data_IF_262031577713
#
_entry.id   IF_262031577713
#
_cell.length_a   1.000
_cell.length_b   1.000
_cell.length_c   1.000
_cell.angle_alpha   90.00
_cell.angle_beta   90.00
_cell.angle_gamma   90.00
#
_symmetry.space_group_name_H-M   'P 1'
#
loop_
_entity.id
_entity.type
_entity.pdbx_description
1 polymer ?
#
# COMPACT_ATOMS: atom_id res chain seq x y z
N UNK A 1 10.13 18.02 2.37
CA UNK A 1 10.44 18.25 1.09
C UNK A 1 11.03 16.95 0.43
N UNK A 2 11.74 15.83 1.66
CA UNK A 2 11.68 14.65 0.95
C UNK A 2 10.32 13.64 1.10
N UNK A 3 9.65 13.50 1.55
CA UNK A 3 8.20 12.62 1.25
C UNK A 3 7.87 13.36 -0.59
N UNK A 4 7.94 14.73 0.17
CA UNK A 4 7.66 15.19 -2.09
C UNK A 4 8.32 14.44 -3.10
N UNK A 5 9.55 14.49 -2.98
CA UNK A 5 10.13 14.38 -3.53
C UNK A 5 10.06 12.76 -3.98
N UNK A 6 10.16 11.79 -3.04
CA UNK A 6 10.01 10.28 -2.80
C UNK A 6 8.69 10.40 -3.89
N UNK A 7 7.74 11.08 -3.31
CA UNK A 7 6.05 11.06 -4.16
C UNK A 7 6.07 11.44 -5.76
N UNK A 8 7.02 12.41 -5.69
CA UNK A 8 7.53 12.38 -7.50
C UNK A 8 8.32 11.79 -8.15
N UNK A 9 9.08 10.52 -6.97
CA UNK A 9 9.84 9.40 -8.16
C UNK A 9 11.34 10.40 -8.24
N UNK A 10 11.43 11.29 -8.04
CA UNK A 10 12.89 11.98 -7.16
C UNK A 10 13.72 10.95 -6.55
N UNK A 11 13.71 9.80 -6.42
CA UNK A 11 14.40 9.00 -5.42
C UNK A 11 15.53 9.29 -4.90
N UNK A 12 16.30 9.36 -5.65
CA UNK A 12 18.02 9.95 -5.72
C UNK A 12 17.94 11.04 -4.81
N UNK A 13 16.80 12.45 -4.71
CA UNK A 13 16.97 13.13 -3.81
C UNK A 13 15.98 13.10 -2.79
N UNK A 14 15.03 12.07 -2.46
CA UNK A 14 14.49 11.89 -1.37
C UNK A 14 15.92 11.15 -0.40
N UNK A 15 16.63 10.42 -0.92
CA UNK A 15 17.63 9.61 -0.39
C UNK A 15 18.95 10.60 0.14
N UNK A 16 18.65 11.37 -0.58
CA UNK A 16 19.80 12.47 -0.37
C UNK A 16 19.68 13.92 1.05
N UNK A 17 18.31 14.08 0.70
CA UNK A 17 17.56 14.45 1.71
C UNK A 17 17.46 13.78 3.04
N UNK A 18 17.12 12.76 3.08
CA UNK A 18 17.12 12.11 4.74
C UNK A 18 18.41 11.92 4.92
N UNK A 19 19.04 11.42 4.44
CA UNK A 19 20.86 11.43 4.72
C UNK A 19 21.25 12.66 5.62
N UNK A 20 21.28 13.69 5.35
CA UNK A 20 21.37 14.67 5.66
C UNK A 20 20.57 15.19 6.90
N UNK A 21 19.12 14.70 6.61
CA UNK A 21 18.42 14.74 8.01
C UNK A 21 18.57 13.52 9.04
N UNK A 22 18.50 12.73 9.15
CA UNK A 22 19.77 11.83 9.36
C UNK A 22 20.85 11.83 10.13
N UNK A 23 22.15 12.76 9.82
CA UNK A 23 23.12 13.04 10.21
C UNK A 23 22.92 14.21 11.38
N UNK A 24 21.74 15.54 10.30
CA UNK A 24 21.45 16.78 11.89
C UNK A 24 21.36 15.98 12.63
N UNK A 25 20.09 14.73 12.94
CA UNK A 25 19.31 14.48 13.91
C UNK A 25 19.88 13.69 14.72
N UNK A 26 21.17 12.93 14.55
CA UNK A 26 22.34 11.89 14.96
C UNK A 26 22.73 13.14 15.71
N UNK A 27 23.51 14.30 15.23
CA UNK A 27 23.81 15.18 15.79
C UNK A 27 23.38 16.10 16.86
N UNK A 28 21.96 15.88 16.98
CA UNK A 28 21.13 16.81 17.98
C UNK A 28 20.62 15.44 18.88
N UNK A 29 21.70 14.65 18.61
CA UNK A 29 21.02 13.33 19.72
C UNK A 29 19.19 12.88 19.99
N UNK A 30 18.67 13.24 18.60
CA UNK A 30 16.93 13.44 18.39
C UNK A 30 16.50 11.75 18.25
N UNK A 31 16.77 11.11 19.36
CA UNK A 31 16.03 9.86 19.09
C UNK A 31 14.98 9.31 18.32
N UNK A 32 13.34 9.96 18.31
CA UNK A 32 12.61 9.66 18.26
C UNK A 32 12.84 9.45 16.71
N UNK A 33 13.19 11.21 16.08
CA UNK A 33 13.69 11.96 14.62
C UNK A 33 14.61 10.68 13.59
N UNK A 34 15.67 10.16 14.18
CA UNK A 34 16.53 9.26 14.01
C UNK A 34 15.32 8.17 13.61
N UNK A 35 14.71 7.72 14.50
CA UNK A 35 13.83 6.34 14.13
C UNK A 35 12.99 6.73 12.92
N UNK A 36 12.19 7.97 12.81
CA UNK A 36 11.42 8.39 11.44
C UNK A 36 12.54 8.59 10.33
N UNK A 37 13.96 8.91 10.38
CA UNK A 37 14.44 8.97 9.20
C UNK A 37 15.31 7.86 8.95
N UNK A 38 15.34 6.71 9.66
CA UNK A 38 16.05 5.77 9.29
C UNK A 38 14.84 4.91 8.54
N UNK A 39 13.77 4.78 8.99
CA UNK A 39 12.19 3.96 8.74
C UNK A 39 11.73 4.41 7.06
N UNK A 40 11.98 5.78 6.77
CA UNK A 40 12.02 6.61 5.96
C UNK A 40 13.29 6.37 4.48
N UNK A 41 14.04 6.21 5.21
CA UNK A 41 15.33 5.98 4.24
C UNK A 41 15.36 3.91 3.81
N UNK A 42 14.99 3.26 4.82
CA UNK A 42 14.59 1.76 4.52
C UNK A 42 13.72 1.78 3.24
N UNK A 43 12.38 2.41 3.51
CA UNK A 43 11.56 2.92 2.49
C UNK A 43 11.89 3.38 1.08
N UNK A 44 12.76 4.17 1.32
CA UNK A 44 13.68 4.82 0.02
C UNK A 44 14.41 3.59 -0.49
N UNK A 45 15.03 2.66 0.14
CA UNK A 45 15.84 1.35 -0.12
C UNK A 45 14.91 0.42 -0.80
N UNK A 46 13.95 0.12 -0.01
CA UNK A 46 12.67 -0.55 -1.09
C UNK A 46 12.69 0.08 -2.22
N UNK A 47 11.91 0.73 -2.68
CA UNK A 47 11.60 1.79 -3.81
C UNK A 47 12.63 1.79 -4.79
N UNK A 48 14.28 1.74 -4.70
CA UNK A 48 15.19 2.07 -5.18
C UNK A 48 15.31 0.46 -5.65
N UNK A 49 15.45 -0.58 -5.09
CA UNK A 49 15.39 -2.09 -4.99
C UNK A 49 14.29 -2.57 -6.30
N UNK A 50 13.13 -1.93 -6.08
CA UNK A 50 11.93 -2.82 -7.35
C UNK A 50 12.23 -1.81 -8.26
N UNK A 51 12.77 -0.60 -8.33
CA UNK A 51 13.39 0.20 -9.31
C UNK A 51 14.37 -0.58 -10.49
N UNK A 52 15.22 -0.59 -9.74
CA UNK A 52 16.33 -1.48 -9.93
C UNK A 52 15.95 -2.85 -10.61
N UNK A 53 14.94 -4.03 -10.18
CA UNK A 53 14.78 -5.09 -10.67
C UNK A 53 13.51 -4.87 -12.07
N UNK A 54 12.45 -3.67 -11.87
CA UNK A 54 11.39 -3.37 -12.98
C UNK A 54 12.50 -2.94 -13.97
N UNK A 55 13.73 -1.99 -13.87
CA UNK A 55 14.35 -1.48 -15.63
C UNK A 55 15.75 -2.43 -15.65
N UNK A 56 16.19 -3.40 -14.69
CA UNK A 56 17.31 -3.99 -15.07
C UNK A 56 18.40 -3.37 -14.99
N UNK A 57 18.29 -2.00 -14.05
CA UNK A 57 19.32 -1.18 -14.25
C UNK A 57 20.64 -1.52 -12.89
N UNK A 58 21.92 -2.16 -13.59
CA UNK A 58 23.12 -2.50 -12.69
C UNK A 58 22.93 -1.56 -11.33
N UNK A 59 23.00 -0.22 -11.37
CA UNK A 59 23.53 0.41 -9.98
C UNK A 59 21.92 1.45 -10.40
N UNK A 60 21.89 1.93 -8.57
CA UNK A 60 20.41 3.27 -8.77
C UNK A 60 21.48 4.32 -7.82
N UNK A 61 21.78 5.47 -8.10
CA UNK A 61 22.13 6.41 -7.40
C UNK A 61 23.62 5.97 -7.03
N UNK A 62 24.06 5.30 -7.51
CA UNK A 62 25.69 4.52 -7.76
C UNK A 62 25.90 3.60 -6.65
N UNK A 63 24.67 2.90 -6.18
CA UNK A 63 24.16 1.44 -4.95
C UNK A 63 23.94 0.54 -6.19
N UNK A 64 24.91 -0.71 -6.10
CA UNK A 64 24.27 -1.87 -6.81
C UNK A 64 23.31 -2.52 -5.83
N UNK A 65 22.41 -3.23 -6.23
CA UNK A 65 21.63 -4.12 -5.30
C UNK A 65 21.70 -4.47 -3.90
N UNK A 66 22.69 -5.28 -4.32
CA UNK A 66 23.53 -5.71 -3.16
C UNK A 66 23.79 -4.64 -2.14
N UNK A 67 24.38 -3.50 -2.28
CA UNK A 67 24.53 -2.14 -1.21
C UNK A 67 22.83 -1.77 -0.99
N UNK A 68 22.47 -1.81 -1.82
CA UNK A 68 20.83 -1.39 -1.53
C UNK A 68 20.02 -2.16 -0.51
N UNK A 69 20.21 -3.56 -0.47
CA UNK A 69 19.50 -4.39 0.31
C UNK A 69 20.37 -4.69 1.72
N UNK A 70 21.78 -4.11 1.71
CA UNK A 70 22.02 -4.26 2.95
C UNK A 70 21.95 -2.95 3.85
N UNK A 71 21.86 -1.70 3.32
CA UNK A 71 21.51 -0.10 3.98
C UNK A 71 20.04 -0.33 4.48
N UNK A 72 19.09 -1.03 3.64
CA UNK A 72 17.76 -0.81 3.78
C UNK A 72 17.62 -2.09 4.68
N UNK A 73 18.05 -3.06 5.35
CA UNK A 73 18.20 -4.04 6.59
C UNK A 73 18.89 -3.41 7.58
N UNK A 74 19.75 -2.42 7.34
CA UNK A 74 20.12 -1.70 9.08
C UNK A 74 19.40 -0.39 9.30
N UNK A 75 18.90 0.18 8.16
CA UNK A 75 17.84 1.53 8.42
C UNK A 75 16.88 0.91 8.74
N UNK A 76 15.90 0.07 8.49
CA UNK A 76 15.10 -0.70 9.05
C UNK A 76 15.22 -1.34 11.01
N UNK A 77 16.48 -1.45 10.67
CA UNK A 77 16.96 -2.19 12.17
C UNK A 77 17.56 -1.58 13.39
N UNK A 78 17.35 -0.14 13.08
CA UNK A 78 17.61 1.22 13.61
C UNK A 78 16.58 1.62 13.74
N UNK A 79 15.45 1.56 13.07
CA UNK A 79 14.51 2.33 13.36
C UNK A 79 13.58 1.63 14.41
N UNK A 80 13.76 0.24 14.40
CA UNK A 80 13.00 -0.98 15.02
C UNK A 80 13.68 -0.49 16.61
N UNK A 81 14.87 -0.41 16.67
CA UNK A 81 15.49 -0.20 18.21
C UNK A 81 15.54 1.06 18.81
N UNK A 82 15.18 2.42 17.90
CA UNK A 82 14.52 3.22 18.28
C UNK A 82 13.41 3.37 18.62
N UNK A 83 12.55 2.55 18.07
CA UNK A 83 10.85 2.50 18.43
C UNK A 83 10.59 1.63 19.38
N UNK A 84 11.50 0.84 19.76
CA UNK A 84 11.25 -0.35 20.64
C UNK A 84 11.71 0.59 22.21
N UNK A 85 13.02 1.46 21.99
CA UNK A 85 13.24 2.02 23.30
C UNK A 85 12.68 3.23 23.59
N UNK A 86 12.32 3.64 22.78
CA UNK A 86 10.91 4.96 22.58
C UNK A 86 9.58 4.16 23.70
N UNK A 87 8.82 2.70 23.40
CA UNK A 87 7.94 2.06 23.70
C UNK A 87 8.39 2.10 25.16
N UNK A 88 9.97 1.72 25.31
CA UNK A 88 9.97 0.51 26.71
C UNK A 88 10.22 2.11 27.33
N UNK A 89 10.85 3.66 27.04
CA UNK A 89 10.81 4.57 27.94
C UNK A 89 8.99 5.27 28.34
N UNK A 90 8.55 5.17 27.53
CA UNK A 90 6.75 5.70 27.21
C UNK A 90 6.10 4.66 28.57
N UNK A 91 6.37 3.38 28.40
CA UNK A 91 6.00 2.58 29.68
C UNK A 91 6.40 3.03 30.65
N UNK A 92 7.37 2.74 30.96
CA UNK A 92 8.29 3.38 32.21
C UNK A 92 7.86 4.87 32.93
N UNK A 93 7.44 5.70 32.08
CA UNK A 93 7.39 6.96 32.32
C UNK A 93 5.89 7.19 32.88
N UNK A 94 5.05 6.79 32.03
CA UNK A 94 3.48 6.65 31.94
C UNK A 94 2.64 5.63 31.91
N UNK A 95 3.27 4.33 32.14
CA UNK A 95 2.52 3.22 31.67
C UNK A 95 2.08 3.17 30.26
N UNK A 96 0.47 2.12 30.66
CA UNK A 96 -0.38 2.09 29.62
C UNK A 96 -1.15 3.25 29.28
N UNK A 97 -0.51 4.26 28.62
CA UNK A 97 -1.34 5.35 28.35
C UNK A 97 -1.65 5.85 26.80
N UNK A 98 -2.16 7.07 26.04
CA UNK A 98 -2.76 7.30 24.67
C UNK A 98 -1.30 7.15 24.00
N UNK A 99 0.10 7.71 24.72
CA UNK A 99 0.85 8.11 24.23
C UNK A 99 1.89 6.68 23.99
N UNK A 100 1.75 5.63 24.93
CA UNK A 100 2.08 4.64 24.48
C UNK A 100 1.56 3.93 23.46
N UNK A 101 0.32 3.54 23.13
CA UNK A 101 -0.53 3.43 21.97
C UNK A 101 0.08 3.97 20.56
N UNK A 102 0.51 5.56 20.84
CA UNK A 102 0.55 6.04 19.50
C UNK A 102 2.25 5.47 19.42
N UNK A 103 2.91 5.51 20.07
CA UNK A 103 4.47 4.81 19.93
C UNK A 103 4.30 3.25 19.33
N UNK A 104 3.41 2.49 20.05
CA UNK A 104 3.53 0.96 20.10
C UNK A 104 2.78 1.09 17.86
N UNK A 105 1.54 1.66 17.71
CA UNK A 105 0.97 1.96 16.16
C UNK A 105 2.84 2.20 15.02
N UNK A 106 3.94 3.23 16.05
CA UNK A 106 4.66 3.65 14.80
C UNK A 106 5.72 2.64 15.37
N UNK A 107 5.50 1.67 15.97
CA UNK A 107 6.76 0.92 16.21
C UNK A 107 6.24 -0.72 15.02
N UNK A 108 4.94 -0.37 14.76
CA UNK A 108 4.07 -1.62 14.29
C UNK A 108 4.35 -1.17 12.51
N UNK A 109 4.06 -0.45 11.99
CA UNK A 109 4.59 0.24 11.41
C UNK A 109 5.82 -0.14 10.88
N UNK A 110 6.74 0.06 11.62
CA UNK A 110 8.45 0.04 11.13
C UNK A 110 8.65 -1.58 11.08
N UNK A 111 7.72 -2.61 12.07
CA UNK A 111 7.86 -3.95 11.22
C UNK A 111 7.24 -4.44 9.94
N UNK A 112 6.04 -3.73 10.37
CA UNK A 112 5.43 -4.20 8.67
C UNK A 112 6.57 -3.30 7.65
N UNK A 113 6.94 -2.28 7.12
CA UNK A 113 7.66 -2.01 6.64
C UNK A 113 8.89 -2.87 6.20
N UNK A 114 9.86 -2.75 7.30
CA UNK A 114 10.51 -4.07 7.34
C UNK A 114 10.32 -5.32 6.31
N UNK A 115 9.25 -6.08 7.28
CA UNK A 115 8.52 -7.15 6.70
C UNK A 115 8.58 -7.39 4.89
N UNK A 116 8.00 -6.19 4.39
CA UNK A 116 7.37 -6.37 3.07
C UNK A 116 8.72 -5.42 2.06
N UNK A 117 9.98 -5.08 3.14
CA UNK A 117 11.15 -5.23 2.20
C UNK A 117 11.74 -6.14 2.46
N UNK A 118 11.59 -6.90 3.55
CA UNK A 118 12.97 -8.22 4.06
C UNK A 118 12.36 -9.20 2.75
N UNK A 119 10.86 -9.78 2.78
CA UNK A 119 9.96 -10.26 2.08
C UNK A 119 10.22 -9.74 -0.17
N UNK A 120 10.22 -8.43 -0.13
CA UNK A 120 10.84 -8.40 -1.46
C UNK A 120 11.84 -8.51 -1.79
N UNK A 121 12.83 -8.42 -1.46
CA UNK A 121 14.12 -8.45 -1.82
C UNK A 121 14.77 -10.16 -1.13
N UNK A 122 13.81 -11.00 -0.66
CA UNK A 122 14.22 -12.31 -0.47
C UNK A 122 15.44 -12.94 -1.92
N UNK A 123 14.62 -12.88 -2.94
CA UNK A 123 15.57 -13.91 -3.50
C UNK A 123 16.98 -13.10 -4.16
N UNK A 124 17.45 -12.04 -3.70
CA UNK A 124 18.36 -11.30 -3.98
C UNK A 124 18.97 -11.42 -3.06
N UNK A 125 18.59 -11.42 -1.67
CA UNK A 125 19.22 -11.24 -0.09
C UNK A 125 20.28 -12.81 0.19
N UNK A 126 21.68 -12.42 0.32
CA UNK A 126 22.62 -13.28 0.93
C UNK A 126 22.13 -14.75 1.66
N UNK A 127 21.17 -14.10 2.44
CA UNK A 127 20.36 -14.83 2.94
C UNK A 127 19.37 -15.50 2.32
N UNK A 128 18.51 -15.50 1.90
CA UNK A 128 17.22 -15.33 1.82
C UNK A 128 15.84 -16.30 2.86
N UNK A 129 16.37 -17.37 2.78
CA UNK A 129 15.22 -18.33 4.33
C UNK A 129 15.51 -17.40 5.33
N UNK A 130 16.75 -16.97 6.13
CA UNK A 130 16.22 -15.81 6.90
C UNK A 130 15.91 -14.46 6.88
N UNK A 131 15.49 -14.09 5.67
CA UNK A 131 15.03 -12.62 5.37
C UNK A 131 13.76 -13.31 5.09
N UNK A 132 12.89 -14.59 4.55
CA UNK A 132 11.40 -14.42 4.56
C UNK A 132 11.26 -14.62 5.91
N UNK A 133 12.16 -15.98 7.20
CA UNK A 133 11.83 -16.08 8.44
C UNK A 133 11.66 -14.93 9.37
N UNK A 134 12.48 -13.86 8.81
CA UNK A 134 12.51 -12.55 9.63
C UNK A 134 11.33 -11.80 9.37
N UNK A 135 11.26 -11.45 7.80
CA UNK A 135 9.94 -10.88 7.13
C UNK A 135 8.93 -11.47 7.85
N UNK A 136 8.35 -12.64 7.97
CA UNK A 136 6.95 -13.23 8.25
C UNK A 136 6.61 -13.13 9.37
N UNK A 137 7.79 -13.00 10.65
CA UNK A 137 7.82 -12.70 12.29
C UNK A 137 7.64 -11.34 12.10
N UNK A 138 7.83 -10.43 11.91
CA UNK A 138 7.81 -9.03 11.55
C UNK A 138 6.57 -8.94 11.13
N UNK A 139 6.01 -9.40 10.09
CA UNK A 139 4.05 -9.31 9.98
C UNK A 139 3.57 -9.79 10.93
N UNK A 140 3.77 -10.61 11.52
CA UNK A 140 3.35 -11.30 12.30
C UNK A 140 3.23 -10.21 14.13
N UNK A 141 4.14 -9.63 14.47
CA UNK A 141 4.04 -8.94 15.13
C UNK A 141 3.36 -7.65 15.00
N UNK A 142 3.43 -6.98 13.55
CA UNK A 142 3.02 -5.71 13.28
C UNK A 142 1.51 -5.60 13.53
N UNK A 143 0.73 -7.44 13.15
CA UNK A 143 -0.77 -7.55 12.77
C UNK A 143 -0.99 -7.59 14.96
N UNK A 144 -0.02 -8.68 15.30
CA UNK A 144 -0.59 -8.59 16.85
C UNK A 144 -0.35 -6.71 17.49
N UNK A 145 0.73 -6.11 17.13
CA UNK A 145 0.74 -5.02 17.65
C UNK A 145 -0.51 -3.75 17.52
N UNK A 146 -1.16 -4.08 15.70
CA UNK A 146 -2.47 -2.93 15.42
C UNK A 146 -3.50 -3.66 16.18
N UNK A 147 -3.59 -5.17 16.54
CA UNK A 147 -4.82 -5.54 17.30
C UNK A 147 -4.90 -4.65 18.64
N UNK A 148 -3.43 -4.97 19.25
CA UNK A 148 -3.26 -4.71 20.65
C UNK A 148 -3.80 -2.55 20.70
N UNK A 149 -3.75 -2.06 19.73
CA UNK A 149 -3.95 -1.11 19.97
C UNK A 149 -5.32 -0.47 19.01
N UNK A 150 -6.16 -1.21 18.55
CA UNK A 150 -7.45 -1.63 18.41
C UNK A 150 -8.18 -1.73 19.85
N UNK A 151 -7.79 -2.66 20.37
CA UNK A 151 -8.85 -3.38 20.74
C UNK A 151 -8.51 -2.72 22.79
N UNK A 152 -7.13 -1.82 22.78
CA UNK A 152 -7.41 -1.17 23.79
C UNK A 152 -7.59 0.77 23.72
N UNK A 153 -7.54 0.89 22.19
CA UNK A 153 -7.59 2.12 22.20
C UNK A 153 -8.89 2.96 22.51
N UNK A 154 -10.08 2.20 22.52
CA UNK A 154 -11.25 2.35 23.00
C UNK A 154 -11.27 2.55 24.30
N UNK A 155 -10.56 2.09 25.14
CA UNK A 155 -10.83 1.90 26.89
C UNK A 155 -9.50 3.29 27.15
N UNK A 156 -9.23 3.13 26.57
CA UNK A 156 -8.02 4.40 27.31
C UNK A 156 -8.65 6.10 26.12
N UNK A 157 -9.74 5.90 25.63
CA UNK A 157 -9.55 6.56 25.28
C UNK A 157 -9.23 7.10 23.71
N UNK A 158 -8.18 6.78 23.20
CA UNK A 158 -7.57 6.73 21.92
C UNK A 158 -8.02 6.91 21.07
N UNK A 159 -9.30 7.69 20.44
CA UNK A 159 -9.67 7.79 19.13
C UNK A 159 -7.94 8.24 18.44
N UNK A 160 -7.23 7.17 17.78
CA UNK A 160 -6.68 7.51 17.14
C UNK A 160 -6.83 8.36 16.22
N UNK A 161 -6.17 9.58 15.27
CA UNK A 161 -6.84 10.26 13.96
C UNK A 161 -7.22 9.56 13.35
N UNK A 162 -8.53 9.26 13.08
CA UNK A 162 -9.33 7.66 12.44
C UNK A 162 -9.12 8.19 11.22
N UNK A 163 -8.70 9.26 10.56
CA UNK A 163 -8.13 9.13 8.72
C UNK A 163 -6.69 8.37 8.85
N UNK A 164 -5.65 8.35 10.19
CA UNK A 164 -4.88 8.02 9.74
C UNK A 164 -5.05 6.34 10.17
N UNK A 165 -6.23 5.58 10.72
CA UNK A 165 -6.38 4.33 10.92
C UNK A 165 -7.04 4.26 9.31
N UNK A 166 -7.65 4.47 8.43
CA UNK A 166 -8.06 4.11 7.40
C UNK A 166 -6.79 4.15 6.38
N UNK A 167 -6.19 5.50 5.81
CA UNK A 167 -4.66 5.10 5.49
C UNK A 167 -3.73 3.94 5.93
N UNK A 168 -3.33 3.77 7.13
CA UNK A 168 -2.91 2.79 7.77
C UNK A 168 -3.52 1.19 7.22
N UNK A 169 -4.61 1.26 7.09
CA UNK A 169 -5.07 -0.08 6.80
C UNK A 169 -4.97 -0.67 4.70
N UNK A 170 -5.43 0.73 4.87
CA UNK A 170 -5.10 0.75 3.28
C UNK A 170 -3.81 0.44 2.96
N UNK A 171 -2.54 1.20 3.35
CA UNK A 171 -1.27 0.80 3.45
C UNK A 171 -0.86 -0.75 3.77
N UNK A 172 -1.12 -1.24 4.58
CA UNK A 172 -1.55 -2.64 4.97
C UNK A 172 -1.68 -3.35 4.07
N UNK A 173 -3.08 -3.32 3.26
CA UNK A 173 -3.83 -4.13 2.59
C UNK A 173 -2.89 -3.86 1.22
N UNK A 174 -2.33 -2.66 0.58
CA UNK A 174 -1.29 -2.68 -1.17
C UNK A 174 0.20 -3.25 -0.22
N UNK A 175 0.43 -3.44 0.87
CA UNK A 175 2.22 -4.04 1.30
C UNK A 175 1.20 -5.25 0.90
N UNK A 176 0.10 -5.96 1.52
CA UNK A 176 -0.06 -7.44 1.23
C UNK A 176 -0.18 -7.54 0.14
N UNK A 177 -0.78 -7.24 -0.83
CA UNK A 177 -0.64 -7.47 -2.38
C UNK A 177 0.23 -7.24 -2.78
N UNK A 178 1.32 -6.34 -2.68
CA UNK A 178 2.85 -6.83 -3.21
C UNK A 178 3.23 -8.34 -3.28
N UNK A 179 3.22 -8.68 -1.88
CA UNK A 179 3.36 -9.86 -1.26
C UNK A 179 2.90 -11.00 -2.38
N UNK A 180 1.37 -11.17 -2.34
CA UNK A 180 0.71 -11.67 -3.02
C UNK A 180 1.22 -11.79 -4.85
N UNK A 181 1.36 -10.53 -5.47
CA UNK A 181 2.28 -10.76 -6.83
C UNK A 181 3.18 -11.23 -6.67
N UNK A 182 4.68 -11.89 -5.60
CA UNK A 182 5.30 -12.10 -5.57
C UNK A 182 5.45 -13.81 -5.15
N UNK A 183 3.62 -14.20 -5.27
CA UNK A 183 4.08 -15.56 -4.70
C UNK A 183 3.74 -16.18 -3.70
N UNK A 184 3.44 -14.85 -2.73
CA UNK A 184 2.56 -15.56 -1.05
C UNK A 184 1.46 -15.42 -1.15
N UNK A 185 0.82 -16.31 -0.05
CA UNK A 185 -0.24 -16.89 0.14
C UNK A 185 -0.86 -15.59 0.94
N UNK A 186 -2.50 -15.48 0.99
CA UNK A 186 -2.93 -14.60 1.81
C UNK A 186 -3.29 -15.13 2.73
N UNK A 187 -2.35 -15.12 3.71
CA UNK A 187 -2.80 -16.28 5.07
C UNK A 187 -2.70 -14.59 6.20
N UNK A 188 -3.01 -13.23 5.65
CA UNK A 188 -3.13 -12.08 6.89
C UNK A 188 -4.59 -11.83 6.69
N UNK A 189 -5.15 -12.07 5.63
CA UNK A 189 -6.76 -11.67 6.11
C UNK A 189 -6.77 -10.37 5.04
N UNK A 190 -6.60 -10.07 3.68
CA UNK A 190 -6.84 -8.95 3.14
C UNK A 190 -8.56 -8.64 3.22
N UNK A 191 -9.56 -9.27 2.96
CA UNK A 191 -11.06 -9.29 3.29
C UNK A 191 -11.16 -8.94 4.41
N UNK A 192 -10.45 -8.82 5.81
CA UNK A 192 -10.85 -8.60 6.83
C UNK A 192 -10.23 -7.31 6.85
N UNK A 193 -9.43 -6.49 6.56
CA UNK A 193 -8.44 -5.77 6.43
C UNK A 193 -9.33 -4.34 5.38
N UNK A 194 -9.97 -4.70 4.09
CA UNK A 194 -10.64 -4.12 3.40
C UNK A 194 -12.04 -3.59 4.13
N UNK A 195 -12.77 -4.93 4.90
CA UNK A 195 -13.94 -5.14 5.46
C UNK A 195 -13.61 -3.69 6.21
N UNK A 196 -12.58 -3.60 6.98
CA UNK A 196 -12.64 -2.58 8.35
C UNK A 196 -12.55 -1.10 7.36
N UNK A 197 -11.60 -0.72 6.68
CA UNK A 197 -11.26 0.18 5.94
C UNK A 197 -12.36 0.71 5.53
N UNK A 198 -14.05 -0.36 4.76
CA UNK A 198 -14.73 0.46 4.29
C UNK A 198 -15.27 0.68 5.36
N UNK A 199 -15.66 -0.10 6.58
CA UNK A 199 -16.27 0.51 7.81
C UNK A 199 -15.76 2.03 8.23
N UNK A 200 -14.60 1.81 8.63
CA UNK A 200 -13.95 3.46 8.16
C UNK A 200 -14.10 4.59 8.25
N UNK A 201 -14.28 4.49 6.53
CA UNK A 201 -14.50 4.92 5.13
C UNK A 201 -16.28 5.80 5.78
N UNK A 202 -17.17 4.97 5.68
CA UNK A 202 -18.08 4.80 6.06
C UNK A 202 -18.91 5.91 7.28
N UNK A 203 -18.16 5.17 8.26
CA UNK A 203 -18.13 5.89 9.59
C UNK A 203 -18.07 7.32 9.68
N UNK A 204 -16.70 7.78 8.59
CA UNK A 204 -16.28 9.21 8.48
C UNK A 204 -17.13 9.59 7.77
N UNK A 205 -17.60 9.20 6.50
CA UNK A 205 -18.28 9.71 5.67
C UNK A 205 -19.70 10.32 6.38
N UNK A 206 -20.19 10.00 7.90
CA UNK A 206 -21.62 10.46 8.43
C UNK A 206 -20.46 11.03 9.42
N UNK A 207 -19.60 11.91 9.53
CA UNK A 207 -19.41 13.39 10.00
C UNK A 207 -18.93 14.28 9.09
N UNK A 208 -19.22 15.35 9.32
CA UNK A 208 -19.29 16.85 8.47
C UNK A 208 -18.28 16.81 8.88
N UNK A 209 -17.18 17.11 7.96
CA UNK A 209 -15.73 18.00 8.00
C UNK A 209 -14.75 17.07 8.58
N UNK A 210 -14.72 15.65 8.40
CA UNK A 210 -13.90 14.55 8.89
C UNK A 210 -12.42 15.16 8.40
N UNK A 211 -11.48 14.83 8.71
CA UNK A 211 -10.20 14.94 8.35
C UNK A 211 -9.57 13.84 7.14
N UNK A 212 -10.07 13.07 6.96
CA UNK A 212 -9.85 11.92 5.73
C UNK A 212 -10.32 12.50 4.58
N UNK A 213 -11.50 13.58 4.37
CA UNK A 213 -11.47 14.30 2.91
C UNK A 213 -10.79 15.33 3.21
N UNK A 214 -10.44 15.72 3.55
CA UNK A 214 -9.28 17.16 3.59
C UNK A 214 -9.00 17.37 2.04
N UNK A 215 -8.00 16.47 1.63
CA UNK A 215 -7.33 16.09 0.71
C UNK A 215 -8.13 15.38 -0.69
N UNK A 216 -8.90 14.86 -0.22
CA UNK A 216 -9.87 13.81 -0.96
C UNK A 216 -11.12 13.61 -0.96
N UNK A 217 -12.42 13.95 -1.99
CA UNK A 217 -13.39 13.65 -1.62
C UNK A 217 -13.92 12.28 -1.01
N UNK A 218 -15.23 11.67 -0.56
CA UNK A 218 -15.08 10.65 -0.39
C UNK A 218 -15.57 9.96 -1.43
N UNK A 219 -15.85 10.12 -2.73
CA UNK A 219 -16.02 9.40 -3.37
C UNK A 219 -14.82 8.61 -4.04
N UNK A 220 -13.24 9.87 -4.28
CA UNK A 220 -12.21 9.57 -4.32
C UNK A 220 -11.36 8.19 -3.33
N UNK A 221 -11.40 8.56 -2.12
CA UNK A 221 -11.42 7.50 -1.25
C UNK A 221 -11.96 6.12 -1.18
N UNK A 222 -13.08 5.90 -1.72
CA UNK A 222 -13.77 4.73 -1.87
C UNK A 222 -13.27 4.39 -3.22
N UNK A 223 -12.95 5.24 -4.29
CA UNK A 223 -12.11 4.81 -5.20
C UNK A 223 -10.89 3.75 -5.16
N UNK A 224 -9.71 4.63 -4.39
CA UNK A 224 -8.99 3.91 -3.76
C UNK A 224 -8.62 2.67 -2.93
N UNK A 225 -9.72 2.43 -1.94
CA UNK A 225 -10.49 1.55 -1.76
C UNK A 225 -10.26 0.14 -2.76
N UNK A 226 -11.78 0.79 -3.79
CA UNK A 226 -12.20 -0.48 -4.07
C UNK A 226 -11.22 -0.79 -6.12
N UNK A 227 -9.95 -0.15 -5.96
CA UNK A 227 -8.82 -0.30 -6.97
C UNK A 227 -8.08 -1.17 -6.17
N UNK A 228 -8.13 -1.02 -4.77
CA UNK A 228 -7.37 -2.24 -4.06
C UNK A 228 -7.78 -3.57 -4.12
N UNK A 229 -9.16 -3.55 -3.89
CA UNK A 229 -10.04 -4.98 -3.70
C UNK A 229 -10.32 -5.29 -5.04
N UNK A 230 -10.29 -4.70 -5.78
CA UNK A 230 -10.18 -5.19 -7.54
C UNK A 230 -8.74 -5.94 -7.55
N UNK A 231 -8.04 -5.13 -6.88
CA UNK A 231 -6.85 -5.82 -7.23
C UNK A 231 -6.48 -7.11 -6.74
N UNK A 232 -6.99 -7.13 -5.40
CA UNK A 232 -6.88 -8.42 -4.83
C UNK A 232 -7.56 -9.76 -5.55
N UNK A 233 -8.85 -9.35 -5.89
CA UNK A 233 -9.72 -10.62 -6.34
C UNK A 233 -9.33 -11.02 -7.96
N UNK A 234 -8.53 -10.07 -8.53
CA UNK A 234 -7.76 -10.51 -9.58
C UNK A 234 -6.82 -11.62 -8.99
N UNK A 235 -6.17 -10.80 -8.45
CA UNK A 235 -4.90 -12.36 -7.76
C UNK A 235 -5.62 -13.38 -7.34
N UNK A 236 -6.74 -12.76 -6.63
CA UNK A 236 -6.48 -14.61 -6.30
C UNK A 236 -7.66 -15.59 -7.24
N UNK A 237 -8.03 -14.14 -8.71
CA UNK A 237 -8.35 -15.25 -9.85
C UNK A 237 -7.48 -16.29 -10.51
N UNK A 238 -6.29 -15.46 -10.55
CA UNK A 238 -4.68 -15.65 -11.07
C UNK A 238 -4.62 -16.85 -10.31
N UNK A 239 -4.34 -16.61 -9.13
CA UNK A 239 -4.06 -18.08 -8.22
C UNK A 239 -4.94 -19.26 -8.06
N UNK A 240 -5.94 -18.69 -8.37
CA UNK A 240 -6.91 -20.27 -8.11
C UNK A 240 -6.77 -21.84 -8.76
N UNK A 241 -6.50 -22.51 -7.81
CA UNK A 241 -6.45 -24.17 -8.33
C UNK A 241 -7.82 -24.50 -8.84
N UNK A 242 -8.69 -23.79 -8.82
CA UNK A 242 -9.79 -24.38 -10.01
C UNK A 242 -10.75 -23.49 -10.26
N UNK A 243 -11.12 -23.50 -11.80
CA UNK A 243 -11.85 -22.98 -12.53
C UNK A 243 -13.02 -22.02 -11.53
N UNK A 244 -14.13 -22.73 -11.01
CA UNK A 244 -14.76 -22.15 -10.08
C UNK A 244 -14.71 -20.99 -9.21
N UNK A 245 -13.46 -21.43 -8.51
CA UNK A 245 -12.55 -20.14 -7.98
C UNK A 245 -11.78 -19.14 -8.25
N UNK A 246 -11.24 -19.12 -9.77
CA UNK A 246 -11.04 -18.24 -10.24
C UNK A 246 -12.36 -17.50 -11.00
N UNK A 247 -13.50 -18.43 -11.38
CA UNK A 247 -14.72 -17.52 -11.99
C UNK A 247 -15.30 -16.62 -10.98
N UNK A 248 -15.07 -17.42 -9.31
CA UNK A 248 -15.57 -16.55 -8.74
C UNK A 248 -15.25 -15.21 -8.54
N UNK A 249 -14.18 -15.12 -8.15
CA UNK A 249 -12.80 -14.45 -7.54
C UNK A 249 -13.11 -12.96 -9.16
N UNK A 250 -13.31 -13.23 -10.37
CA UNK A 250 -13.79 -12.74 -11.79
C UNK A 250 -14.92 -11.92 -11.29
N UNK A 251 -15.76 -12.72 -11.06
CA UNK A 251 -17.72 -11.91 -10.74
C UNK A 251 -16.96 -10.65 -8.95
N UNK A 252 -16.45 -11.08 -8.24
CA UNK A 252 -16.33 -9.96 -7.34
C UNK A 252 -15.54 -9.00 -7.89
N UNK A 253 -14.30 -9.45 -9.06
CA UNK A 253 -13.72 -7.82 -8.55
C UNK A 253 -14.31 -7.33 -9.86
N UNK A 254 -15.40 -7.81 -11.02
CA UNK A 254 -16.08 -7.09 -11.54
C UNK A 254 -17.11 -6.57 -11.25
N UNK A 255 -18.28 -7.03 -9.68
CA UNK A 255 -18.63 -6.27 -9.35
C UNK A 255 -18.26 -5.01 -7.88
N UNK A 256 -17.33 -4.99 -7.81
CA UNK A 256 -17.03 -3.86 -7.45
C UNK A 256 -16.53 -2.75 -8.47
N UNK A 257 -16.04 -3.65 -9.35
CA UNK A 257 -15.85 -2.56 -10.63
C UNK A 257 -17.14 -2.02 -10.66
N UNK A 258 -18.04 -2.61 -11.38
CA UNK A 258 -19.28 -2.03 -12.13
C UNK A 258 -19.71 -0.86 -11.05
N UNK A 259 -19.88 -1.13 -9.56
CA UNK A 259 -20.20 -0.20 -8.78
C UNK A 259 -19.16 1.16 -8.94
N UNK A 260 -17.96 1.16 -8.97
CA UNK A 260 -17.91 2.37 -9.45
C UNK A 260 -17.37 2.66 -10.51
N UNK A 261 -17.87 1.97 -11.75
CA UNK A 261 -18.08 2.75 -12.98
C UNK A 261 -19.63 3.51 -12.95
N UNK A 262 -20.21 2.90 -12.38
CA UNK A 262 -21.91 3.76 -12.11
C UNK A 262 -22.21 4.57 -11.34
N UNK A 263 -21.35 4.10 -9.84
CA UNK A 263 -22.46 5.53 -8.78
C UNK A 263 -21.07 6.21 -8.44
N UNK A 264 -19.84 5.86 -8.88
CA UNK A 264 -18.93 7.34 -8.87
C UNK A 264 -18.54 8.46 -9.89
N UNK A 265 -18.27 9.77 -9.46
CA UNK A 265 -17.35 10.50 -10.14
C UNK A 265 -16.11 10.35 -10.13
N UNK A 266 -15.38 9.88 -11.56
CA UNK A 266 -14.17 9.51 -12.01
C UNK A 266 -13.09 10.90 -11.36
N UNK A 267 -12.36 10.76 -10.19
CA UNK A 267 -11.52 11.28 -9.56
C UNK A 267 -10.21 10.50 -10.24
N UNK A 268 -10.08 9.18 -10.15
CA UNK A 268 -8.92 8.35 -9.83
C UNK A 268 -9.01 7.93 -11.51
N UNK A 269 -8.08 8.70 -12.29
CA UNK A 269 -8.17 7.65 -13.47
C UNK A 269 -7.33 6.11 -13.90
N UNK A 270 -6.43 6.01 -13.24
CA UNK A 270 -6.29 4.52 -13.07
C UNK A 270 -7.03 3.50 -12.40
N UNK A 271 -7.82 3.98 -11.29
CA UNK A 271 -8.81 3.24 -10.64
C UNK A 271 -10.19 2.85 -11.82
N UNK A 272 -10.36 3.80 -12.88
CA UNK A 272 -11.63 3.43 -13.72
C UNK A 272 -10.74 2.67 -14.89
N UNK A 273 -9.78 2.88 -15.35
CA UNK A 273 -8.68 1.98 -16.17
C UNK A 273 -9.09 0.44 -15.35
N UNK A 274 -8.62 -0.19 -14.29
CA UNK A 274 -9.23 -0.73 -13.28
C UNK A 274 -10.29 -1.69 -13.21
N UNK A 275 -11.01 -0.72 -13.27
CA UNK A 275 -11.98 -1.24 -13.05
C UNK A 275 -12.84 -1.96 -14.56
N UNK A 276 -12.73 -1.04 -15.18
CA UNK A 276 -12.89 -2.09 -16.97
C UNK A 276 -12.36 -3.12 -17.22
N UNK A 277 -10.45 -2.93 -16.99
CA UNK A 277 -9.89 -4.46 -17.23
C UNK A 277 -10.82 -5.63 -16.10
N UNK A 278 -11.23 -5.31 -15.05
CA UNK A 278 -11.63 -6.36 -14.41
C UNK A 278 -12.99 -6.39 -14.73
N UNK A 279 -13.98 -5.86 -15.55
CA UNK A 279 -15.28 -5.65 -16.03
C UNK A 279 -14.77 -6.86 -16.88
N UNK A 280 -14.17 -6.43 -18.10
CA UNK A 280 -13.75 -6.96 -19.21
C UNK A 280 -12.89 -8.49 -18.85
N UNK A 281 -11.96 -9.07 -17.95
CA UNK A 281 -11.29 -9.95 -17.97
C UNK A 281 -13.04 -11.07 -17.03
N UNK A 282 -13.84 -10.65 -16.68
CA UNK A 282 -14.80 -11.51 -16.15
C UNK A 282 -15.80 -11.80 -17.09
N UNK A 283 -16.27 -11.32 -18.30
CA UNK A 283 -16.86 -11.24 -19.39
C UNK A 283 -16.01 -12.42 -19.99
N UNK A 284 -14.83 -12.13 -20.48
CA UNK A 284 -13.97 -13.02 -20.54
C UNK A 284 -13.97 -14.99 -20.44
N UNK A 285 -13.91 -14.50 -19.28
CA UNK A 285 -13.58 -15.88 -18.37
C UNK A 285 -15.31 -16.66 -18.27
N UNK A 286 -16.17 -15.92 -18.71
CA UNK A 286 -17.66 -16.20 -18.86
C UNK A 286 -18.00 -16.88 -20.22
N UNK A 287 -17.60 -16.25 -21.09
CA UNK A 287 -17.18 -16.74 -22.77
C UNK A 287 -16.70 -17.43 -22.94
N UNK A 288 -15.73 -18.21 -22.24
CA UNK A 288 -15.14 -19.89 -22.23
C UNK A 288 -16.17 -20.52 -21.82
N UNK A 289 -16.66 -20.24 -20.48
CA UNK A 289 -16.97 -21.35 -19.84
C UNK A 289 -18.33 -21.73 -20.43
N UNK A 290 -19.09 -20.39 -21.29
CA UNK A 290 -20.48 -20.81 -21.79
C UNK A 290 -19.75 -20.77 -23.19
N UNK A 291 -19.62 -22.44 -24.23
CA UNK A 291 -19.89 -22.44 -25.41
C UNK A 291 -21.68 -23.01 -25.09
N UNK A 292 -22.43 -22.60 -24.88
CA UNK A 292 -23.63 -22.78 -24.76
C UNK A 292 -24.80 -21.74 -24.67
N UNK A 293 -24.84 -20.86 -25.91
CA UNK A 293 -26.64 -20.89 -26.47
C UNK A 293 -27.08 -19.36 -25.57
N UNK A 294 -26.82 -18.27 -26.35
CA UNK A 294 -27.67 -17.17 -25.93
C UNK A 294 -26.84 -15.68 -26.42
N UNK A 295 -26.77 -14.83 -27.21
CA UNK A 295 -26.74 -14.29 -27.85
C UNK A 295 -25.02 -13.61 -27.79
N UNK A 296 -24.82 -13.05 -29.09
CA UNK A 296 -23.08 -12.53 -29.61
C UNK A 296 -22.06 -12.07 -28.29
N UNK A 297 -21.55 -12.64 -27.63
CA UNK A 297 -20.42 -11.99 -26.70
C UNK A 297 -19.84 -11.02 -27.00
N UNK A 298 -19.99 -11.18 -28.66
CA UNK A 298 -18.71 -10.26 -29.54
C UNK A 298 -19.06 -8.64 -29.45
N UNK A 299 -20.72 -8.55 -29.21
CA UNK A 299 -20.89 -6.77 -29.51
C UNK A 299 -20.59 -6.23 -28.17
N UNK A 300 -21.05 -7.07 -26.76
CA UNK A 300 -20.70 -6.61 -25.69
C UNK A 300 -19.41 -6.14 -25.15
N UNK A 301 -18.56 -6.98 -25.92
CA UNK A 301 -17.09 -6.82 -25.68
C UNK A 301 -16.34 -5.92 -26.32
N UNK A 302 -16.51 -5.80 -27.76
CA UNK A 302 -16.62 -4.66 -28.76
C UNK A 302 -17.13 -3.24 -28.16
N UNK A 303 -18.44 -2.63 -27.29
CA UNK A 303 -18.21 -1.86 -26.58
C UNK A 303 -17.65 -1.60 -25.66
N UNK A 304 -17.12 -2.76 -24.55
CA UNK A 304 -16.16 -2.50 -23.71
C UNK A 304 -15.18 -2.36 -23.79
N UNK A 305 -14.38 -2.36 -25.02
CA UNK A 305 -13.26 -2.02 -25.75
C UNK A 305 -12.75 -0.39 -26.20
N UNK A 306 -14.13 -0.15 -26.88
CA UNK A 306 -14.40 1.17 -27.12
C UNK A 306 -14.65 2.07 -26.06
N UNK A 307 -15.62 1.58 -25.18
CA UNK A 307 -15.49 2.82 -24.21
C UNK A 307 -14.08 2.49 -23.01
N UNK A 308 -13.51 1.80 -23.00
CA UNK A 308 -12.32 2.00 -22.48
C UNK A 308 -11.00 2.69 -22.98
N UNK A 309 -11.22 2.87 -24.32
CA UNK A 309 -10.61 3.72 -25.36
C UNK A 309 -10.80 5.33 -25.15
N UNK A 310 -12.55 5.25 -25.01
CA UNK A 310 -12.70 6.78 -24.84
C UNK A 310 -12.67 7.11 -23.70
N UNK A 311 -11.84 6.34 -22.28
CA UNK A 311 -11.99 7.08 -20.99
C UNK A 311 -10.48 6.85 -21.21
N UNK A 312 -9.54 6.20 -21.84
CA UNK A 312 -8.02 6.77 -21.86
C UNK A 312 -8.40 7.94 -22.60
N UNK A 313 -8.59 8.53 -23.59
CA UNK A 313 -8.64 9.55 -24.08
C UNK A 313 -9.12 11.00 -23.12
N UNK A 314 -10.14 10.31 -22.97
CA UNK A 314 -10.93 11.80 -22.09
C UNK A 314 -10.11 12.10 -20.51
N UNK A 315 -9.36 10.76 -20.21
CA UNK A 315 -8.22 10.85 -18.90
C UNK A 315 -6.94 11.78 -19.65
N UNK A 316 -6.49 11.12 -20.74
CA UNK A 316 -5.16 11.59 -21.47
C UNK A 316 -5.21 13.43 -21.56
N UNK A 317 -6.54 13.38 -21.99
CA UNK A 317 -7.00 15.01 -22.04
C UNK A 317 -6.66 15.95 -20.78
N UNK A 318 -7.34 15.19 -19.49
CA UNK A 318 -7.49 16.16 -18.40
C UNK A 318 -6.15 16.04 -17.35
N UNK A 319 -5.51 14.58 -17.96
CA UNK A 319 -3.94 14.52 -17.66
C UNK A 319 -2.93 15.55 -18.05
N UNK A 320 -3.08 16.21 -19.75
CA UNK A 320 -2.10 16.83 -20.48
C UNK A 320 -2.38 18.62 -19.54
N UNK A 321 -3.63 18.70 -18.99
CA UNK A 321 -4.00 20.15 -18.12
C UNK A 321 -3.66 19.93 -16.77
N UNK A 322 -3.27 18.56 -16.18
CA UNK A 322 -3.15 18.94 -14.57
C UNK A 322 -2.16 17.91 -14.13
N UNK A 323 -0.48 19.22 -13.90
CA UNK A 323 0.32 18.46 -13.52
C UNK A 323 0.22 18.00 -12.31
N UNK A 324 -0.25 18.05 -11.54
CA UNK A 324 -0.62 17.26 -10.36
C UNK A 324 -0.60 16.02 -10.21
N UNK A 325 -1.56 15.02 -10.88
CA UNK A 325 -1.90 13.72 -10.79
C UNK A 325 -0.79 12.89 -11.68
N UNK A 326 0.12 13.76 -12.54
CA UNK A 326 1.11 13.06 -12.76
C UNK A 326 1.86 12.09 -11.83
N UNK A 327 2.15 12.65 -10.44
CA UNK A 327 2.81 12.52 -9.48
C UNK A 327 1.91 11.24 -8.65
N UNK A 328 0.29 11.19 -9.11
CA UNK A 328 -0.44 10.13 -8.20
C UNK A 328 -0.06 8.61 -8.98
N UNK A 329 0.67 8.41 -10.43
CA UNK A 329 0.50 7.91 -11.23
C UNK A 329 1.47 6.74 -11.02
N UNK A 330 2.33 7.80 -10.55
CA UNK A 330 4.07 7.10 -9.92
C UNK A 330 3.94 6.67 -8.90
N UNK A 331 2.97 6.79 -7.72
CA UNK A 331 2.46 6.82 -6.65
C UNK A 331 1.73 5.11 -6.85
N UNK A 332 0.74 4.88 -7.64
CA UNK A 332 -0.26 3.84 -7.38
C UNK A 332 1.00 2.92 -8.38
N UNK A 333 1.16 2.68 -9.46
CA UNK A 333 2.17 1.88 -9.94
C UNK A 333 3.62 1.51 -10.06
N UNK A 334 4.53 1.93 -9.04
CA UNK A 334 5.40 2.41 -8.07
C UNK A 334 6.11 2.29 -6.74
N UNK A 335 4.98 2.94 -5.71
CA UNK A 335 5.70 3.13 -5.06
C UNK A 335 4.58 2.66 -3.68
N UNK A 336 3.53 2.47 -4.49
CA UNK A 336 2.26 2.19 -3.33
C UNK A 336 2.17 1.60 -1.75
N UNK A 337 3.01 0.81 -1.49
CA UNK A 337 3.24 -0.33 -0.82
C UNK A 337 3.82 0.25 0.65
N UNK A 338 4.18 1.64 0.41
CA UNK A 338 5.10 2.28 2.14
C UNK A 338 4.81 3.18 2.68
N UNK A 339 4.16 3.16 4.25
CA UNK A 339 4.35 4.28 4.79
C UNK A 339 5.42 5.05 5.09
N UNK A 340 5.20 6.00 4.65
CA UNK A 340 6.61 7.64 4.85
C UNK A 340 5.86 8.11 5.71
N UNK A 341 6.89 8.34 7.33
CA UNK A 341 6.22 8.97 8.49
C UNK A 341 6.64 10.37 8.73
N UNK A 342 5.97 11.20 8.90
CA UNK A 342 6.44 13.02 8.87
C UNK A 342 7.03 13.03 9.98
N UNK A 343 8.05 14.04 9.54
CA UNK A 343 8.50 14.61 10.58
C UNK A 343 7.82 15.46 11.37
#
# INVERSE_FOLDING_TARGET
>A
FATAAFFSGEISKAYAMLTEALDLFTKLGNEKAIGIACNNLGNTMLTMYRTMKKTGAPTLCGMTREVVIEKGCHYFSQAIAAGETAIDRVNTEEGFSVNYLIFMQQLSNRYFNRAIFLLTVREDHPSPEDAKTQGLMDLSTSKDMDREVVDNGDHEGFKGEKDVHFELLLSRAKGMLLLIRQGYNDDWGLEELFADARKELISAQMEPGHTLFRDMEPAGQMQRLDYALIEYYRLLAEKADTEEKAHNAHEMAARVAIRMLVEDDFLIGEAAIMALKAVIDSVQHRVTAQELGGDDPSDVKSELFRYRHRIGEALSLQYSKNDMIARETFLLSNMGDVSMECF
#
